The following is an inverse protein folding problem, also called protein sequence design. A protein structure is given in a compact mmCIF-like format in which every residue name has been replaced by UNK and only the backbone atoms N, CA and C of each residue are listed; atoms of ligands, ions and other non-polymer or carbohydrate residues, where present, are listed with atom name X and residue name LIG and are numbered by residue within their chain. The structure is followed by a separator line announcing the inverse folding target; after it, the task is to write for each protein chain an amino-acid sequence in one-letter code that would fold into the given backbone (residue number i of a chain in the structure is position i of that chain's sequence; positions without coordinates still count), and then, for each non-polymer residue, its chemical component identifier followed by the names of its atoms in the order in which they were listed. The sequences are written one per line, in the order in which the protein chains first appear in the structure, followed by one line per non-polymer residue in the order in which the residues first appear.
data_IF_463169262324
#
_entry.id   IF_463169262324
#
_cell.length_a   1.000
_cell.length_b   1.000
_cell.length_c   1.000
_cell.angle_alpha   90.00
_cell.angle_beta   90.00
_cell.angle_gamma   90.00
#
_symmetry.space_group_name_H-M   'P 1'
#
loop_
_entity.id
_entity.type
_entity.pdbx_description
1 polymer ?
#
# COMPACT_ATOMS: atom_id res chain seq x y z
N UNK A 1 -15.95 -51.46 77.17
CA UNK A 1 -16.66 -51.97 75.88
C UNK A 1 -17.04 -51.53 74.76
N UNK A 2 -16.49 -51.41 73.49
CA UNK A 2 -16.98 -50.48 72.43
C UNK A 2 -17.27 -49.79 72.53
N UNK A 3 -16.84 -48.29 71.87
CA UNK A 3 -16.90 -47.60 71.15
C UNK A 3 -17.60 -48.04 69.62
N UNK A 4 -18.37 -47.55 68.94
CA UNK A 4 -18.94 -47.92 67.36
C UNK A 4 -18.98 -46.01 66.63
N UNK A 5 -18.30 -45.71 66.09
CA UNK A 5 -18.75 -44.82 64.52
C UNK A 5 -16.69 -44.54 64.51
N UNK A 6 -16.51 -44.11 62.96
CA UNK A 6 -17.46 -43.63 62.27
C UNK A 6 -17.15 -44.26 60.94
N UNK A 7 -17.19 -45.28 60.49
CA UNK A 7 -17.48 -45.79 58.97
C UNK A 7 -18.43 -44.95 58.26
N UNK A 8 -19.35 -44.69 58.47
CA UNK A 8 -19.95 -44.09 57.36
C UNK A 8 -19.56 -42.27 56.97
N UNK A 9 -18.65 -41.84 57.09
CA UNK A 9 -18.44 -40.89 57.07
C UNK A 9 -17.06 -40.85 55.90
N UNK A 10 -16.33 -41.88 55.86
CA UNK A 10 -15.31 -42.14 55.22
C UNK A 10 -15.63 -42.28 53.74
N UNK A 11 -16.76 -43.56 53.89
CA UNK A 11 -17.52 -44.35 52.56
C UNK A 11 -18.27 -42.80 51.67
N UNK A 12 -19.43 -41.73 52.35
CA UNK A 12 -19.52 -40.42 51.49
C UNK A 12 -18.46 -39.80 50.93
N UNK A 13 -17.13 -39.35 51.42
CA UNK A 13 -16.05 -38.75 51.66
C UNK A 13 -14.96 -39.73 50.23
N UNK A 14 -15.22 -41.05 50.00
CA UNK A 14 -14.55 -41.60 48.88
C UNK A 14 -15.57 -41.65 47.99
N UNK A 15 -16.98 -41.19 48.33
CA UNK A 15 -17.57 -41.27 46.65
C UNK A 15 -17.95 -40.10 46.36
N UNK A 16 -17.61 -38.73 47.08
CA UNK A 16 -17.06 -37.41 46.38
C UNK A 16 -16.03 -37.33 45.64
N UNK A 17 -15.14 -37.70 46.35
CA UNK A 17 -13.64 -37.78 45.47
C UNK A 17 -13.87 -39.04 44.50
N UNK A 18 -14.14 -39.63 44.15
CA UNK A 18 -14.63 -41.22 43.27
C UNK A 18 -15.30 -40.44 42.21
N UNK A 19 -16.16 -39.26 42.07
CA UNK A 19 -17.40 -38.78 41.25
C UNK A 19 -16.62 -37.00 41.09
N UNK A 20 -15.98 -36.42 41.84
CA UNK A 20 -15.70 -35.27 41.80
C UNK A 20 -14.38 -35.25 40.45
N UNK A 21 -13.56 -35.80 40.86
CA UNK A 21 -12.19 -36.13 39.97
C UNK A 21 -12.44 -36.17 38.45
N UNK A 22 -13.11 -37.45 38.09
CA UNK A 22 -13.57 -37.86 36.48
C UNK A 22 -14.88 -36.48 36.46
N UNK A 23 -15.91 -35.75 37.00
CA UNK A 23 -16.19 -34.50 36.63
C UNK A 23 -15.19 -33.06 36.24
N UNK A 24 -14.37 -33.03 36.98
CA UNK A 24 -13.95 -32.31 36.82
C UNK A 24 -12.67 -32.64 36.03
N UNK A 25 -11.89 -33.84 35.85
CA UNK A 25 -11.58 -33.61 34.66
C UNK A 25 -11.75 -34.06 33.26
N UNK A 26 -13.33 -34.24 33.38
CA UNK A 26 -14.80 -33.96 32.24
C UNK A 26 -14.42 -32.13 31.93
N UNK A 27 -14.79 -31.70 32.93
CA UNK A 27 -14.68 -30.42 33.01
C UNK A 27 -13.93 -29.56 32.23
N UNK A 28 -12.35 -29.73 32.43
CA UNK A 28 -11.38 -29.41 31.96
C UNK A 28 -10.40 -30.21 30.50
N UNK A 29 -10.91 -31.11 30.24
CA UNK A 29 -10.91 -31.83 29.01
C UNK A 29 -11.84 -31.55 27.93
N UNK A 30 -13.50 -30.81 28.75
CA UNK A 30 -14.15 -30.25 27.71
C UNK A 30 -13.83 -28.69 27.31
N UNK A 31 -14.11 -28.14 28.78
CA UNK A 31 -13.15 -26.52 28.02
C UNK A 31 -11.51 -26.73 27.53
N UNK A 32 -10.91 -27.19 27.65
CA UNK A 32 -9.70 -27.33 26.50
C UNK A 32 -10.44 -27.57 25.32
N UNK A 33 -10.68 -28.38 25.09
CA UNK A 33 -11.17 -29.31 23.39
C UNK A 33 -11.75 -28.01 23.03
N UNK A 34 -13.36 -27.38 23.95
CA UNK A 34 -13.82 -26.11 23.13
C UNK A 34 -12.90 -25.40 22.54
N UNK A 35 -11.96 -24.50 23.64
CA UNK A 35 -11.28 -23.77 22.87
C UNK A 35 -10.38 -23.99 21.81
N UNK A 36 -9.68 -25.03 21.85
CA UNK A 36 -8.64 -26.01 20.94
C UNK A 36 -9.31 -26.09 19.38
N UNK A 37 -10.58 -26.89 19.67
CA UNK A 37 -11.19 -27.35 18.17
C UNK A 37 -12.42 -25.93 17.84
N UNK A 38 -12.60 -24.89 18.84
CA UNK A 38 -13.38 -23.98 18.06
C UNK A 38 -13.28 -23.33 16.86
N UNK A 39 -11.44 -22.77 16.78
CA UNK A 39 -10.99 -22.22 15.77
C UNK A 39 -10.70 -22.61 14.54
N UNK A 40 -9.96 -24.29 14.50
CA UNK A 40 -9.58 -25.51 13.34
C UNK A 40 -10.71 -26.07 13.07
N UNK A 41 -11.38 -26.57 13.88
CA UNK A 41 -12.47 -27.85 13.30
C UNK A 41 -13.79 -27.68 14.32
N UNK A 42 -14.65 -26.54 13.51
CA UNK A 42 -16.06 -25.95 14.50
C UNK A 42 -16.69 -26.95 14.77
N UNK A 43 -16.57 -28.12 13.78
CA UNK A 43 -17.78 -29.53 13.89
C UNK A 43 -17.37 -30.61 15.02
N UNK A 44 -15.84 -30.88 15.74
CA UNK A 44 -15.53 -31.30 16.34
C UNK A 44 -16.12 -30.90 17.99
N UNK A 45 -16.20 -29.21 17.82
CA UNK A 45 -16.45 -28.86 18.74
C UNK A 45 -17.68 -28.72 19.61
N UNK A 46 -18.93 -29.29 18.27
CA UNK A 46 -20.17 -29.48 18.44
C UNK A 46 -20.64 -30.35 18.55
N UNK A 47 -19.81 -31.20 18.70
CA UNK A 47 -19.78 -32.58 19.82
C UNK A 47 -19.60 -32.82 21.07
N UNK A 48 -18.90 -31.80 21.61
CA UNK A 48 -18.69 -31.49 23.35
C UNK A 48 -19.90 -30.86 23.58
N UNK A 49 -20.42 -29.85 23.19
CA UNK A 49 -21.29 -28.71 23.46
C UNK A 49 -22.03 -28.29 22.79
N UNK A 50 -22.74 -29.38 22.11
CA UNK A 50 -24.24 -28.91 20.62
C UNK A 50 -25.32 -27.04 21.07
N UNK A 51 -25.12 -27.68 22.49
CA UNK A 51 -26.06 -25.99 22.99
C UNK A 51 -25.14 -24.92 23.38
N UNK A 52 -24.20 -24.99 23.44
CA UNK A 52 -23.00 -24.40 23.99
C UNK A 52 -23.32 -22.62 23.22
N UNK A 53 -22.58 -21.90 23.07
CA UNK A 53 -22.42 -20.19 23.12
C UNK A 53 -21.87 -20.39 21.66
N UNK A 54 -20.96 -20.65 21.53
CA UNK A 54 -20.03 -21.21 20.74
C UNK A 54 -20.85 -21.45 19.27
N UNK A 55 -21.02 -22.83 19.62
CA UNK A 55 -21.16 -24.32 18.93
C UNK A 55 -22.79 -23.14 17.84
N UNK A 56 -23.78 -22.57 18.87
CA UNK A 56 -25.07 -22.12 18.26
C UNK A 56 -24.75 -20.40 17.34
N UNK A 57 -23.28 -20.07 17.75
CA UNK A 57 -22.94 -18.86 16.91
C UNK A 57 -21.98 -18.94 15.30
N UNK A 58 -21.61 -20.19 15.72
CA UNK A 58 -21.07 -21.27 14.28
C UNK A 58 -22.29 -21.77 13.02
N UNK A 59 -23.45 -22.00 13.97
CA UNK A 59 -24.38 -22.43 13.34
C UNK A 59 -24.98 -20.95 12.76
N UNK A 60 -24.96 -20.65 13.12
CA UNK A 60 -26.00 -19.09 12.93
C UNK A 60 -25.05 -18.42 11.48
N UNK A 61 -23.72 -18.39 12.03
CA UNK A 61 -22.91 -17.96 10.84
C UNK A 61 -22.78 -18.58 9.95
N UNK A 62 -22.92 -19.95 9.47
CA UNK A 62 -22.70 -20.55 8.57
C UNK A 62 -23.80 -20.69 7.71
N UNK A 63 -24.97 -20.11 8.86
CA UNK A 63 -26.44 -20.26 7.97
C UNK A 63 -26.63 -19.18 7.16
N UNK A 64 -25.93 -17.73 7.51
CA UNK A 64 -25.76 -16.63 6.83
C UNK A 64 -25.01 -16.63 5.65
N UNK A 65 -23.79 -17.27 5.79
CA UNK A 65 -22.83 -17.70 4.65
C UNK A 65 -23.68 -18.23 3.89
N UNK A 66 -24.30 -19.48 4.26
CA UNK A 66 -25.30 -20.28 3.26
C UNK A 66 -26.25 -19.15 2.52
N UNK A 67 -26.66 -18.52 3.03
CA UNK A 67 -27.81 -17.89 2.79
C UNK A 67 -27.34 -16.40 2.09
N UNK A 68 -25.81 -16.62 1.55
CA UNK A 68 -25.73 -15.25 0.47
C UNK A 68 -25.52 -13.97 1.36
N UNK A 69 -25.74 -14.01 3.00
CA UNK A 69 -25.62 -12.98 3.98
C UNK A 69 -26.66 -12.78 4.08
N UNK A 70 -27.98 -12.90 3.92
CA UNK A 70 -28.98 -13.24 4.47
C UNK A 70 -29.37 -13.76 5.92
N UNK A 71 -30.09 -12.81 7.03
CA UNK A 71 -30.15 -13.35 8.33
C UNK A 71 -31.50 -13.47 8.73
N UNK A 72 -31.67 -14.91 8.61
CA UNK A 72 -32.94 -15.33 8.60
C UNK A 72 -33.45 -16.09 9.81
N UNK A 73 -34.76 -16.19 10.52
CA UNK A 73 -35.31 -16.43 11.81
C UNK A 73 -34.45 -17.44 12.40
N UNK A 74 -34.15 -18.44 11.48
CA UNK A 74 -33.36 -19.37 12.49
C UNK A 74 -32.10 -19.06 12.87
N UNK A 75 -31.26 -18.16 12.28
CA UNK A 75 -29.83 -17.36 12.35
C UNK A 75 -30.35 -16.62 13.42
N UNK A 76 -31.22 -15.90 13.77
CA UNK A 76 -31.69 -14.91 14.79
C UNK A 76 -31.90 -15.54 15.78
N UNK A 77 -32.91 -16.51 15.94
CA UNK A 77 -32.89 -17.45 16.61
C UNK A 77 -31.83 -18.14 17.93
N UNK A 78 -30.65 -18.52 16.96
CA UNK A 78 -29.44 -19.26 17.22
C UNK A 78 -28.86 -18.32 17.93
N UNK A 79 -28.24 -16.91 17.26
CA UNK A 79 -27.24 -15.80 17.69
C UNK A 79 -28.29 -15.08 19.23
N UNK A 80 -29.24 -15.01 19.02
CA UNK A 80 -30.08 -14.38 20.78
C UNK A 80 -30.09 -15.52 21.83
N UNK A 81 -29.66 -16.67 21.38
CA UNK A 81 -29.47 -17.69 22.00
C UNK A 81 -27.99 -18.03 22.73
N UNK A 82 -27.48 -17.78 22.10
CA UNK A 82 -25.77 -17.72 21.77
C UNK A 82 -25.46 -16.80 22.93
N UNK A 83 -26.08 -15.44 22.42
CA UNK A 83 -25.96 -14.09 23.65
C UNK A 83 -26.26 -13.98 24.43
N UNK A 84 -27.66 -15.05 25.32
CA UNK A 84 -28.09 -15.10 26.25
C UNK A 84 -26.93 -16.07 27.14
N UNK A 85 -26.22 -17.10 26.22
CA UNK A 85 -25.36 -17.69 26.92
C UNK A 85 -23.88 -17.60 27.31
N UNK A 86 -23.49 -16.24 26.17
CA UNK A 86 -22.36 -15.66 26.24
C UNK A 86 -22.23 -14.61 25.91
N UNK A 87 -22.59 -13.30 26.72
CA UNK A 87 -23.45 -11.84 26.62
C UNK A 87 -21.80 -11.24 26.06
N UNK A 88 -21.16 -11.53 26.84
CA UNK A 88 -19.52 -10.98 26.73
C UNK A 88 -18.72 -11.86 25.68
N UNK A 89 -18.74 -12.70 24.75
CA UNK A 89 -18.36 -13.12 23.75
C UNK A 89 -18.75 -11.86 22.32
N UNK A 90 -17.40 -12.15 21.63
CA UNK A 90 -17.30 -11.09 20.49
C UNK A 90 -18.27 -11.83 19.12
N UNK A 91 -18.31 -12.86 19.27
CA UNK A 91 -19.30 -13.75 17.95
C UNK A 91 -20.79 -13.73 18.13
N UNK A 92 -21.14 -14.08 19.01
CA UNK A 92 -22.67 -13.59 19.27
C UNK A 92 -23.12 -11.94 18.82
N UNK A 93 -22.04 -10.95 19.54
CA UNK A 93 -22.43 -9.77 19.00
C UNK A 93 -22.04 -9.23 17.85
N UNK A 94 -21.45 -9.71 17.25
CA UNK A 94 -21.13 -9.58 15.67
C UNK A 94 -22.37 -9.95 15.16
N UNK A 95 -23.04 -11.64 15.17
CA UNK A 95 -24.09 -12.13 14.60
C UNK A 95 -25.69 -11.14 15.21
N UNK A 96 -25.50 -10.55 16.03
CA UNK A 96 -26.63 -9.57 16.75
C UNK A 96 -26.78 -8.22 15.93
N UNK A 97 -25.44 -7.63 15.66
CA UNK A 97 -24.82 -6.45 15.07
C UNK A 97 -25.15 -6.32 13.08
N UNK A 98 -25.04 -7.75 12.91
CA UNK A 98 -25.35 -8.11 11.47
C UNK A 98 -26.79 -8.10 11.28
N UNK A 99 -27.80 -8.96 12.28
CA UNK A 99 -28.94 -9.02 12.18
C UNK A 99 -29.74 -7.45 12.24
N UNK A 100 -29.07 -6.53 12.99
CA UNK A 100 -29.52 -5.25 13.33
C UNK A 100 -29.35 -4.41 11.83
N UNK A 101 -28.10 -4.52 11.49
CA UNK A 101 -27.83 -3.99 10.31
C UNK A 101 -28.59 -4.67 8.93
N UNK A 102 -29.46 -5.28 9.12
CA UNK A 102 -30.18 -5.85 7.81
C UNK A 102 -31.19 -6.12 7.97
N UNK A 103 -31.90 -5.24 9.14
CA UNK A 103 -32.95 -4.29 9.86
C UNK A 103 -32.96 -3.10 9.46
N UNK A 104 -32.12 -2.74 9.09
CA UNK A 104 -32.03 -1.47 8.68
C UNK A 104 -31.86 -0.19 10.09
N UNK A 105 -31.47 -1.14 11.01
CA UNK A 105 -30.95 -0.51 12.49
C UNK A 105 -29.83 -0.10 12.61
N UNK A 106 -29.28 0.65 11.86
CA UNK A 106 -27.67 1.03 11.64
C UNK A 106 -26.84 2.11 12.88
N UNK A 107 -27.93 2.38 13.84
CA UNK A 107 -27.05 2.71 15.38
C UNK A 107 -26.53 1.77 16.55
N UNK A 108 -27.59 0.60 15.87
CA UNK A 108 -27.66 -0.39 17.05
C UNK A 108 -26.70 -1.59 16.14
N UNK A 109 -26.47 -1.94 14.86
CA UNK A 109 -25.28 -2.33 14.42
C UNK A 109 -24.47 -2.18 15.27
N UNK A 110 -23.72 -0.44 14.72
CA UNK A 110 -22.92 0.10 15.15
C UNK A 110 -22.11 -0.18 16.80
N UNK A 111 -23.10 0.50 17.39
CA UNK A 111 -22.85 -0.17 19.14
C UNK A 111 -22.70 -1.59 19.37
N UNK A 112 -23.14 -2.39 18.75
CA UNK A 112 -22.97 -4.22 18.80
C UNK A 112 -21.75 -4.20 17.82
N UNK A 113 -21.14 -3.74 16.94
CA UNK A 113 -20.03 -4.19 16.38
C UNK A 113 -18.81 -3.59 16.86
N UNK A 114 -18.87 -2.38 17.87
CA UNK A 114 -18.05 -1.85 18.50
C UNK A 114 -18.08 -2.26 19.77
N UNK A 115 -18.98 -2.96 20.36
CA UNK A 115 -19.13 -3.96 21.69
C UNK A 115 -18.41 -5.07 21.07
N UNK A 116 -18.20 -5.83 20.23
CA UNK A 116 -17.63 -6.75 19.80
C UNK A 116 -16.54 -6.51 19.78
N UNK A 117 -15.68 -5.77 18.67
CA UNK A 117 -14.37 -5.56 19.14
C UNK A 117 -13.81 -4.62 19.88
N UNK A 118 -14.43 -4.33 20.90
CA UNK A 118 -13.90 -4.00 21.87
C UNK A 118 -13.38 -5.54 22.66
N UNK A 119 -14.18 -6.36 22.63
CA UNK A 119 -14.19 -7.68 23.21
C UNK A 119 -12.94 -8.63 22.75
N UNK A 120 -13.28 -8.70 21.06
CA UNK A 120 -12.23 -8.87 20.33
C UNK A 120 -11.58 -8.16 19.25
N UNK A 121 -10.62 -7.62 19.76
CA UNK A 121 -9.86 -6.69 18.27
C UNK A 121 -9.32 -7.28 17.13
N UNK A 122 -9.70 -8.37 16.91
CA UNK A 122 -8.95 -9.32 15.68
C UNK A 122 -10.35 -9.70 15.14
N UNK A 123 -11.70 -9.05 16.01
CA UNK A 123 -13.01 -9.88 15.15
C UNK A 123 -13.16 -8.72 13.70
N UNK A 124 -12.35 -9.43 12.28
CA UNK A 124 -12.70 -8.85 10.92
C UNK A 124 -13.37 -8.63 10.28
N UNK A 125 -15.12 -9.52 10.66
CA UNK A 125 -16.13 -9.10 10.29
C UNK A 125 -16.44 -8.01 10.73
N UNK A 126 -16.56 -7.78 12.42
CA UNK A 126 -16.73 -6.41 13.28
C UNK A 126 -15.90 -5.33 12.49
N UNK A 127 -14.56 -5.70 11.95
CA UNK A 127 -13.94 -4.17 12.05
C UNK A 127 -14.19 -3.55 10.31
N UNK A 128 -14.25 -4.54 9.12
CA UNK A 128 -14.92 -4.56 8.37
C UNK A 128 -16.55 -3.71 7.91
N UNK A 129 -16.89 -4.25 9.08
CA UNK A 129 -18.48 -3.45 8.76
C UNK A 129 -18.16 -2.19 9.34
N UNK A 130 -17.50 -1.72 10.26
CA UNK A 130 -17.39 -0.40 11.34
C UNK A 130 -16.82 0.73 10.08
N UNK A 131 -15.25 -0.41 9.24
CA UNK A 131 -15.04 0.85 8.47
C UNK A 131 -15.75 1.01 7.56
N UNK A 132 -16.49 0.19 6.79
CA UNK A 132 -17.89 0.63 5.82
C UNK A 132 -18.70 1.25 6.13
N UNK A 133 -18.94 1.44 7.59
CA UNK A 133 -20.19 2.24 7.94
C UNK A 133 -19.83 3.65 8.48
N UNK A 134 -18.46 3.44 8.72
CA UNK A 134 -17.91 4.55 9.05
C UNK A 134 -17.43 5.90 7.75
N UNK A 135 -17.47 5.25 7.24
CA UNK A 135 -17.14 5.90 5.47
C UNK A 135 -18.64 6.22 4.83
N UNK A 136 -19.53 5.44 5.24
CA UNK A 136 -20.89 5.78 4.41
C UNK A 136 -21.22 6.89 5.48
N UNK A 137 -20.99 7.43 6.62
CA UNK A 137 -21.55 8.07 7.51
C UNK A 137 -20.67 9.16 8.12
N UNK A 138 -19.50 9.66 6.81
CA UNK A 138 -19.25 10.37 7.34
C UNK A 138 -18.00 11.00 8.10
N UNK A 139 -17.86 9.60 8.95
CA UNK A 139 -16.82 9.43 10.04
C UNK A 139 -15.73 8.82 9.92
N UNK A 140 -14.87 10.30 9.29
CA UNK A 140 -13.83 9.65 8.39
C UNK A 140 -12.59 9.62 9.16
N UNK A 141 -12.48 9.91 10.61
CA UNK A 141 -11.36 9.29 11.64
C UNK A 141 -11.47 8.06 12.14
N UNK A 142 -12.79 8.01 12.63
CA UNK A 142 -13.00 6.50 12.61
C UNK A 142 -12.79 5.47 11.62
N UNK A 143 -13.05 5.53 10.59
CA UNK A 143 -13.02 4.79 9.24
C UNK A 143 -11.36 4.22 9.33
N UNK A 144 -10.49 5.76 9.19
CA UNK A 144 -9.25 5.58 8.94
C UNK A 144 -8.42 4.67 10.47
N UNK A 145 -8.83 4.57 11.52
CA UNK A 145 -8.42 4.17 12.40
C UNK A 145 -8.57 2.44 12.30
N UNK A 146 -9.80 1.68 11.32
CA UNK A 146 -10.16 1.02 10.94
C UNK A 146 -8.62 0.23 9.89
N UNK A 147 -8.28 0.86 9.12
CA UNK A 147 -7.66 0.89 8.19
C UNK A 147 -6.37 0.22 8.44
N UNK A 148 -5.34 0.42 9.28
CA UNK A 148 -3.90 -0.59 10.07
C UNK A 148 -4.46 -1.94 10.20
N UNK A 149 -5.19 -2.15 11.30
CA UNK A 149 -5.94 -3.29 11.92
C UNK A 149 -6.52 -3.99 10.88
N UNK A 150 -7.34 -3.02 9.30
CA UNK A 150 -7.59 -4.06 8.66
C UNK A 150 -6.86 -4.95 7.67
N UNK A 151 -6.11 -4.37 7.27
CA UNK A 151 -4.66 -4.48 6.57
C UNK A 151 -3.93 -5.40 7.03
N UNK A 152 -4.09 -5.68 8.31
CA UNK A 152 -3.26 -6.95 9.25
C UNK A 152 -3.64 -7.83 9.40
N UNK A 153 -5.18 -8.12 9.43
CA UNK A 153 -6.18 -9.28 9.17
C UNK A 153 -6.04 -9.79 7.82
N UNK A 154 -6.40 -9.01 6.94
CA UNK A 154 -6.63 -9.83 5.44
C UNK A 154 -5.42 -8.86 4.54
N UNK A 155 -3.91 -9.44 4.39
CA UNK A 155 -3.32 -8.41 3.59
C UNK A 155 -3.22 -8.43 1.84
N UNK A 156 -4.44 -9.32 1.39
CA UNK A 156 -5.16 -9.37 0.29
C UNK A 156 -5.67 -8.50 0.17
N UNK A 157 -6.76 -7.58 0.90
CA UNK A 157 -7.84 -6.85 0.92
C UNK A 157 -6.85 -5.22 0.66
N UNK A 158 -5.55 -5.20 0.77
CA UNK A 158 -4.85 -3.83 0.60
C UNK A 158 -5.32 -3.26 -0.61
N UNK A 159 -5.46 -3.62 -1.70
CA UNK A 159 -5.88 -2.92 -2.93
C UNK A 159 -7.33 -2.41 -2.82
N UNK A 160 -7.68 -2.79 -2.46
CA UNK A 160 -9.16 -2.86 -1.91
C UNK A 160 -9.50 -1.00 -0.67
N UNK A 161 -8.98 -1.35 0.44
CA UNK A 161 -8.78 -0.13 1.10
C UNK A 161 -7.80 0.62 0.75
N UNK A 162 -6.74 0.53 -0.14
CA UNK A 162 -6.05 1.93 -0.37
C UNK A 162 -6.89 2.36 -1.50
N UNK A 163 -7.79 1.68 -2.61
CA UNK A 163 -8.50 2.74 -3.53
C UNK A 163 -9.91 3.48 -2.62
N UNK A 164 -10.29 2.81 -1.07
CA UNK A 164 -11.00 3.41 -0.42
C UNK A 164 -10.47 4.74 0.20
N UNK A 165 -9.26 4.57 0.95
CA UNK A 165 -8.75 6.13 1.43
C UNK A 165 -8.80 6.71 0.24
N UNK A 166 -8.32 6.55 -0.93
CA UNK A 166 -8.06 7.75 -1.97
C UNK A 166 -9.10 8.08 -2.60
N UNK A 167 -10.25 7.11 -3.06
CA UNK A 167 -11.60 7.99 -2.80
C UNK A 167 -12.08 8.76 -1.25
N UNK A 168 -12.15 8.54 -0.13
CA UNK A 168 -11.96 9.42 0.85
C UNK A 168 -10.99 10.43 0.40
N UNK A 169 -9.65 10.41 0.38
CA UNK A 169 -8.86 11.82 -0.14
C UNK A 169 -9.42 12.60 -1.48
N UNK A 170 -9.72 11.91 -1.93
CA UNK A 170 -10.68 12.37 -2.91
C UNK A 170 -11.64 13.64 -3.01
N UNK A 171 -12.38 13.02 -1.75
CA UNK A 171 -14.13 14.01 -1.04
C UNK A 171 -13.66 14.84 -0.69
N UNK A 172 -14.18 15.89 -0.66
CA UNK A 172 -13.70 17.36 0.56
C UNK A 172 -14.05 17.41 1.53
N UNK A 173 -15.09 16.30 2.42
CA UNK A 173 -15.37 16.12 3.89
C UNK A 173 -14.42 15.46 4.46
N UNK A 174 -13.82 14.38 3.40
CA UNK A 174 -12.91 13.29 4.02
C UNK A 174 -11.79 13.46 3.74
N UNK A 175 -11.11 14.76 3.12
CA UNK A 175 -9.48 15.10 2.52
C UNK A 175 -9.15 15.45 4.29
N UNK A 176 -9.74 16.12 4.92
CA UNK A 176 -9.22 16.43 6.28
C UNK A 176 -8.33 15.18 6.90
N UNK A 177 -9.86 14.89 7.11
CA UNK A 177 -9.30 13.20 8.09
C UNK A 177 -8.00 12.26 7.35
N UNK A 178 -7.99 11.63 6.08
CA UNK A 178 -7.07 11.27 5.48
C UNK A 178 -5.57 12.14 5.94
N UNK A 179 -5.49 13.03 5.25
CA UNK A 179 -4.76 14.15 5.59
C UNK A 179 -3.71 13.91 7.42
N UNK A 180 -5.08 13.84 8.18
CA UNK A 180 -4.41 13.77 9.32
C UNK A 180 -3.78 12.33 9.28
N UNK A 181 -4.62 11.03 9.65
CA UNK A 181 -4.17 9.86 9.41
C UNK A 181 -2.85 9.74 8.80
N UNK A 182 -2.60 10.09 7.51
CA UNK A 182 -1.31 9.71 6.92
C UNK A 182 -0.30 10.86 8.01
N UNK A 183 -0.26 11.66 8.07
CA UNK A 183 0.24 12.72 8.46
C UNK A 183 1.17 12.10 10.13
N UNK A 184 0.06 11.08 10.77
CA UNK A 184 0.25 10.69 12.00
C UNK A 184 1.73 9.08 11.57
N UNK A 185 2.09 9.34 10.85
CA UNK A 185 3.21 8.33 9.98
C UNK A 185 2.75 6.68 10.44
N UNK A 186 1.49 6.60 9.59
CA UNK A 186 1.20 4.83 10.31
C UNK A 186 1.99 4.17 9.41
N UNK A 187 1.92 2.73 9.83
CA UNK A 187 2.74 1.47 9.46
C UNK A 187 2.21 1.45 8.01
N UNK A 188 1.06 1.28 7.63
CA UNK A 188 0.73 1.37 5.90
C UNK A 188 1.04 2.53 5.20
N UNK A 189 1.29 3.70 5.44
CA UNK A 189 1.44 4.93 4.47
C UNK A 189 2.16 4.81 3.61
N UNK A 190 3.70 4.22 3.75
CA UNK A 190 4.77 4.10 2.30
C UNK A 190 3.84 3.06 1.09
N UNK A 191 3.17 1.84 2.07
CA UNK A 191 2.31 0.96 1.12
C UNK A 191 1.53 1.63 0.38
N UNK A 192 0.74 2.37 0.61
CA UNK A 192 -0.34 2.91 0.13
C UNK A 192 0.00 4.19 -0.92
N UNK A 193 0.77 5.16 -0.78
CA UNK A 193 1.50 5.41 -1.91
C UNK A 193 2.14 4.62 -2.56
N UNK A 194 2.80 3.47 -2.56
CA UNK A 194 3.72 2.63 -3.49
C UNK A 194 2.38 1.81 -4.18
N UNK A 195 1.21 1.34 -4.00
CA UNK A 195 0.55 0.70 -4.37
C UNK A 195 -0.59 1.42 -5.13
N UNK A 196 -1.01 2.73 -4.52
CA UNK A 196 -1.40 3.80 -5.14
C UNK A 196 -1.24 4.39 -6.50
N UNK A 197 0.54 4.42 -6.95
CA UNK A 197 1.26 5.07 -7.83
C UNK A 197 1.29 3.68 -9.13
N UNK A 198 0.69 2.94 -8.45
CA UNK A 198 0.27 1.73 -9.99
C UNK A 198 -1.21 1.42 -10.34
N UNK A 199 -2.32 2.01 -9.53
CA UNK A 199 -3.37 1.88 -9.93
C UNK A 199 -3.48 3.19 -10.75
N UNK A 200 -5.21 3.04 -10.60
CA UNK A 200 -6.25 3.71 -11.64
C UNK A 200 -6.47 4.97 -10.64
N UNK A 201 -5.37 5.75 -10.31
CA UNK A 201 -5.45 6.94 -9.05
C UNK A 201 -5.03 7.87 -9.98
N UNK A 202 -6.05 9.17 -9.88
CA UNK A 202 -5.29 10.76 -10.43
C UNK A 202 -3.93 10.45 -9.37
N UNK A 203 -2.68 10.58 -10.32
CA UNK A 203 -1.35 10.69 -9.63
C UNK A 203 -1.43 12.26 -9.06
N UNK A 204 -2.37 12.99 -9.70
CA UNK A 204 -1.87 14.44 -8.95
C UNK A 204 -2.62 15.02 -7.60
N UNK A 205 -3.37 14.25 -7.09
CA UNK A 205 -4.01 13.70 -5.83
C UNK A 205 -2.86 13.22 -4.91
N UNK A 206 -1.98 12.07 -5.10
CA UNK A 206 -1.04 11.37 -4.56
C UNK A 206 0.42 12.72 -4.31
N UNK A 207 0.64 13.52 -5.41
CA UNK A 207 1.32 14.49 -5.57
C UNK A 207 0.90 15.76 -4.44
N UNK A 208 -0.39 16.07 -4.74
CA UNK A 208 -0.62 17.28 -4.00
C UNK A 208 -0.67 16.30 -2.07
N UNK A 209 -1.29 15.43 -2.18
CA UNK A 209 -1.36 14.99 -0.35
C UNK A 209 0.21 14.73 -0.04
N UNK A 210 1.30 14.16 -1.02
CA UNK A 210 2.52 13.62 -0.77
C UNK A 210 3.07 15.33 -0.16
N UNK A 211 2.73 16.20 -0.97
CA UNK A 211 3.99 17.75 -0.73
C UNK A 211 3.07 18.26 0.85
N UNK A 212 1.86 18.03 1.09
CA UNK A 212 1.45 18.32 2.60
C UNK A 212 1.40 17.88 3.58
N UNK A 213 1.92 16.60 3.28
CA UNK A 213 2.22 15.71 4.49
C UNK A 213 3.45 16.14 5.06
N UNK A 214 3.55 16.08 6.62
CA UNK A 214 5.08 16.35 7.18
C UNK A 214 5.81 14.78 7.18
N UNK A 215 7.62 14.98 6.70
CA UNK A 215 7.87 13.90 6.49
C UNK A 215 8.07 12.61 7.58
N UNK A 216 7.77 11.60 6.93
CA UNK A 216 8.00 10.19 7.74
C UNK A 216 9.01 10.21 8.74
N UNK A 217 8.94 9.26 9.53
CA UNK A 217 10.25 9.34 10.85
C UNK A 217 11.09 8.50 10.25
N UNK A 218 11.14 7.82 8.65
CA UNK A 218 12.49 7.49 8.66
C UNK A 218 12.33 8.54 7.28
N UNK A 219 13.68 8.79 7.03
CA UNK A 219 13.69 9.36 5.64
C UNK A 219 14.31 8.47 4.93
N UNK A 220 14.25 7.40 4.24
CA UNK A 220 14.37 6.44 3.29
C UNK A 220 12.75 6.21 2.88
N UNK A 221 11.89 6.22 3.89
CA UNK A 221 10.81 6.07 3.58
C UNK A 221 9.75 7.58 2.91
N UNK A 222 10.19 8.73 2.78
CA UNK A 222 10.00 9.78 2.44
C UNK A 222 10.43 9.58 1.02
N UNK A 223 11.76 9.07 0.59
CA UNK A 223 11.99 9.01 -0.74
C UNK A 223 12.15 8.38 -1.40
N UNK A 224 11.35 7.10 -1.01
CA UNK A 224 10.79 5.97 -1.66
C UNK A 224 9.13 6.07 -2.14
N UNK A 225 8.18 7.01 -1.48
CA UNK A 225 7.10 7.66 -1.34
C UNK A 225 7.11 8.68 -2.72
N UNK A 226 7.66 9.43 -2.25
CA UNK A 226 8.66 10.76 -3.40
C UNK A 226 8.82 10.01 -5.22
N UNK A 227 9.54 8.91 -5.07
CA UNK A 227 10.02 8.06 -6.24
C UNK A 227 8.50 7.65 -6.59
N UNK A 228 8.08 7.04 -6.43
CA UNK A 228 6.73 5.93 -6.56
C UNK A 228 5.26 7.04 -7.42
N UNK A 229 5.36 8.23 -6.50
CA UNK A 229 3.85 9.51 -6.88
C UNK A 229 4.80 10.17 -8.15
N UNK A 230 6.26 10.93 -7.95
CA UNK A 230 6.94 11.49 -9.16
C UNK A 230 6.65 10.43 -10.36
N UNK A 231 7.05 9.32 -10.64
CA UNK A 231 7.09 8.37 -11.55
C UNK A 231 5.72 8.19 -12.23
N UNK A 232 4.55 7.70 -11.43
CA UNK A 232 3.05 8.17 -11.29
C UNK A 232 2.96 9.01 -11.77
N UNK A 233 3.17 10.45 -11.86
CA UNK A 233 2.84 11.60 -12.79
C UNK A 233 3.41 11.79 -13.85
N UNK A 234 4.65 11.15 -13.62
CA UNK A 234 5.37 11.67 -15.32
C UNK A 234 4.59 10.41 -15.98
N UNK A 235 3.99 9.00 -15.90
CA UNK A 235 3.62 7.87 -16.98
C UNK A 235 1.95 8.96 -17.11
N UNK A 236 1.33 9.85 -16.00
CA UNK A 236 0.16 10.60 -16.77
C UNK A 236 0.03 11.37 -17.30
N UNK A 237 1.54 12.06 -17.39
CA UNK A 237 1.63 13.33 -18.07
C UNK A 237 1.50 15.02 -17.50
N UNK A 238 1.59 14.46 -16.08
CA UNK A 238 1.65 15.84 -15.28
C UNK A 238 3.24 15.91 -14.63
N UNK A 239 3.81 16.79 -15.37
CA UNK A 239 5.38 16.89 -15.83
C UNK A 239 5.49 17.94 -15.31
N UNK A 240 4.55 18.68 -15.37
CA UNK A 240 5.06 20.16 -13.97
C UNK A 240 4.78 19.86 -12.84
N UNK A 241 3.85 19.62 -12.47
CA UNK A 241 3.64 18.92 -10.68
C UNK A 241 4.16 17.90 -10.20
N UNK A 242 4.83 17.14 -11.16
CA UNK A 242 5.92 15.66 -10.54
C UNK A 242 7.30 16.83 -10.55
N UNK A 243 7.59 17.71 -11.78
CA UNK A 243 8.81 18.21 -11.75
C UNK A 243 8.37 18.98 -9.85
N UNK A 244 7.43 20.10 -9.49
CA UNK A 244 7.36 20.66 -8.66
C UNK A 244 7.83 20.54 -7.15
N UNK A 245 7.52 18.58 -6.84
CA UNK A 245 7.62 17.71 -5.96
C UNK A 245 9.09 17.28 -5.73
N UNK A 246 9.45 17.37 -7.38
CA UNK A 246 10.59 16.70 -7.18
C UNK A 246 11.81 17.35 -6.40
N UNK A 247 11.71 19.03 -7.12
CA UNK A 247 12.37 20.03 -6.42
C UNK A 247 12.18 20.69 -5.25
N UNK A 248 11.56 20.51 -4.75
CA UNK A 248 11.07 20.68 -3.11
C UNK A 248 11.83 19.96 -2.23
N UNK A 249 12.26 18.90 -3.02
CA UNK A 249 13.03 17.62 -2.08
C UNK A 249 14.64 18.07 -2.12
N UNK A 250 15.08 19.24 -3.26
CA UNK A 250 16.31 19.39 -3.26
C UNK A 250 16.71 20.70 -1.84
N UNK A 251 18.05 20.99 -1.71
CA UNK A 251 18.79 21.67 -1.32
C UNK A 251 18.41 23.00 -1.87
N UNK A 252 18.37 24.24 -1.31
CA UNK A 252 18.41 25.11 -2.56
C UNK A 252 19.58 25.39 -2.54
N UNK A 253 20.79 25.40 -2.62
CA UNK A 253 21.97 24.95 -2.79
C UNK A 253 22.60 24.09 -4.69
N UNK A 254 21.42 22.86 -4.28
CA UNK A 254 21.33 21.84 -5.33
C UNK A 254 20.54 22.79 -6.58
N UNK A 255 19.88 23.21 -6.40
CA UNK A 255 19.31 24.24 -7.43
C UNK A 255 19.89 24.81 -8.62
N UNK A 256 20.34 23.95 -9.42
CA UNK A 256 21.38 23.90 -10.68
C UNK A 256 20.10 24.91 -11.60
N UNK A 257 21.00 25.70 -11.86
CA UNK A 257 20.27 26.89 -12.29
C UNK A 257 20.63 26.70 -14.09
N UNK A 258 19.56 25.93 -14.94
CA UNK A 258 19.88 25.14 -16.12
C UNK A 258 18.42 24.36 -16.39
N UNK A 259 18.01 24.26 -17.75
CA UNK A 259 17.14 23.27 -17.79
C UNK A 259 17.21 21.59 -17.76
N UNK A 260 18.47 21.59 -17.70
CA UNK A 260 19.31 20.03 -17.60
C UNK A 260 20.23 20.08 -16.49
N UNK A 261 20.09 18.82 -15.43
CA UNK A 261 20.75 18.85 -14.28
C UNK A 261 21.76 17.41 -14.31
N UNK A 262 23.17 18.53 -13.68
CA UNK A 262 24.10 17.93 -14.01
C UNK A 262 24.61 17.29 -15.57
N UNK A 263 24.97 18.75 -15.43
CA UNK A 263 25.33 18.67 -17.20
C UNK A 263 25.97 17.73 -17.91
N UNK A 264 27.58 17.83 -16.26
CA UNK A 264 28.78 17.37 -16.67
C UNK A 264 28.91 16.02 -16.29
N UNK A 265 27.31 14.84 -15.36
CA UNK A 265 27.52 14.23 -14.50
C UNK A 265 28.59 13.83 -13.78
N UNK A 266 28.33 15.22 -13.09
CA UNK A 266 29.25 15.24 -11.88
C UNK A 266 28.69 14.21 -10.21
N UNK A 267 27.49 13.95 -10.40
CA UNK A 267 26.74 13.43 -9.57
C UNK A 267 26.70 11.74 -9.95
N UNK A 268 26.56 10.87 -9.03
CA UNK A 268 25.96 9.40 -9.57
C UNK A 268 24.76 9.41 -9.83
N UNK A 269 24.26 8.44 -11.33
CA UNK A 269 23.10 8.38 -12.00
C UNK A 269 22.16 8.28 -10.35
N UNK A 270 20.61 8.36 -11.07
CA UNK A 270 20.23 8.82 -9.48
C UNK A 270 18.61 7.84 -10.57
N UNK A 271 17.67 7.67 -9.47
CA UNK A 271 16.40 6.86 -10.34
C UNK A 271 15.21 7.47 -10.08
N UNK A 272 15.52 9.30 -10.40
CA UNK A 272 14.51 10.18 -10.70
C UNK A 272 14.24 10.60 -11.94
N UNK A 273 13.19 10.51 -12.69
CA UNK A 273 13.37 11.33 -14.07
C UNK A 273 13.72 12.86 -14.52
N UNK A 274 14.04 13.53 -13.51
CA UNK A 274 14.78 14.91 -13.78
C UNK A 274 15.99 15.08 -13.28
N UNK A 275 16.54 14.01 -13.03
CA UNK A 275 18.03 13.67 -12.59
C UNK A 275 18.36 13.09 -13.97
N UNK A 276 19.71 12.98 -14.12
CA UNK A 276 20.50 11.65 -14.83
C UNK A 276 20.23 9.89 -14.85
N UNK A 277 19.59 9.35 -15.40
CA UNK A 277 19.12 7.91 -14.99
C UNK A 277 19.68 7.14 -15.71
N UNK A 278 20.16 5.76 -15.66
CA UNK A 278 20.44 4.92 -16.65
C UNK A 278 19.46 3.87 -16.62
N UNK A 279 18.78 3.47 -17.45
CA UNK A 279 18.00 2.41 -17.69
C UNK A 279 18.24 1.09 -17.59
N UNK A 280 17.83 -0.23 -17.08
CA UNK A 280 18.98 -1.25 -16.64
C UNK A 280 18.80 -2.01 -18.57
N UNK A 281 20.26 -2.24 -19.09
CA UNK A 281 20.24 -2.61 -20.07
C UNK A 281 21.53 -3.83 -20.10
N UNK A 282 21.30 -4.93 -20.21
CA UNK A 282 22.22 -5.99 -20.84
C UNK A 282 23.33 -5.68 -21.69
N UNK A 283 24.36 -6.18 -20.42
CA UNK A 283 25.64 -5.65 -21.44
C UNK A 283 25.85 -4.29 -21.21
N UNK A 284 25.57 -3.10 -20.57
CA UNK A 284 25.86 -1.65 -20.22
C UNK A 284 26.37 -1.89 -19.14
N UNK A 285 27.69 -1.18 -19.36
CA UNK A 285 28.30 -0.19 -17.81
C UNK A 285 28.21 1.51 -18.00
N UNK A 286 27.37 2.27 -17.25
CA UNK A 286 27.63 3.29 -17.41
C UNK A 286 28.08 3.95 -15.99
N UNK A 287 28.99 4.97 -16.24
CA UNK A 287 30.01 5.03 -14.39
C UNK A 287 29.83 6.66 -14.97
N UNK A 288 29.82 7.59 -13.96
CA UNK A 288 30.05 9.07 -14.11
C UNK A 288 31.31 9.31 -12.98
N UNK A 289 32.20 10.49 -13.58
CA UNK A 289 33.12 10.82 -13.61
C UNK A 289 34.09 12.13 -13.79
N UNK A 290 35.36 12.13 -13.58
CA UNK A 290 35.96 13.55 -13.65
C UNK A 290 36.02 13.99 -15.10
N UNK A 291 36.04 13.20 -16.05
CA UNK A 291 35.71 13.99 -17.76
C UNK A 291 34.24 13.28 -18.12
N UNK A 292 33.19 13.11 -16.94
CA UNK A 292 31.86 13.21 -17.42
C UNK A 292 31.08 11.55 -17.57
N UNK A 293 30.53 11.10 -18.11
CA UNK A 293 30.09 10.05 -18.39
C UNK A 293 30.46 8.94 -19.27
N UNK A 294 31.22 7.86 -18.71
CA UNK A 294 32.13 7.02 -19.61
C UNK A 294 30.86 5.50 -19.93
N UNK A 295 30.87 4.99 -20.89
CA UNK A 295 29.72 4.11 -21.54
C UNK A 295 31.04 3.52 -21.91
N UNK A 296 30.06 1.62 -21.41
CA UNK A 296 30.48 0.64 -22.50
C UNK A 296 29.96 0.06 -22.11
N UNK A 297 29.52 -0.34 -23.40
CA UNK A 297 28.05 -0.88 -23.94
C UNK A 297 28.27 -1.92 -25.21
N UNK A 298 27.93 -3.48 -24.94
CA UNK A 298 28.34 -4.95 -25.64
C UNK A 298 26.87 -5.09 -26.13
N UNK A 299 26.43 -4.56 -27.35
CA UNK A 299 25.42 -5.36 -27.67
C UNK A 299 25.17 -4.63 -29.36
N UNK A 300 23.73 -5.33 -30.17
CA UNK A 300 23.47 -5.32 -31.65
C UNK A 300 22.99 -3.92 -31.65
N UNK A 301 21.74 -3.68 -30.88
CA UNK A 301 20.86 -2.23 -31.12
C UNK A 301 21.49 -1.09 -30.44
N UNK A 302 20.89 -0.19 -31.26
CA UNK A 302 21.10 1.23 -30.14
C UNK A 302 20.34 0.97 -28.83
N UNK A 303 20.83 1.48 -27.59
CA UNK A 303 20.40 1.81 -26.47
C UNK A 303 20.74 2.78 -25.34
N UNK A 304 19.79 3.34 -24.70
CA UNK A 304 19.82 4.04 -23.82
C UNK A 304 20.36 4.06 -22.86
N UNK A 305 21.39 5.22 -22.65
CA UNK A 305 23.03 4.68 -21.83
C UNK A 305 22.43 6.22 -20.42
N UNK A 306 21.90 6.74 -20.27
CA UNK A 306 21.33 8.01 -19.29
C UNK A 306 20.24 8.70 -20.37
N UNK A 307 19.42 8.83 -19.39
CA UNK A 307 18.57 9.67 -19.83
C UNK A 307 17.50 10.83 -18.37
N UNK A 308 17.10 11.56 -19.02
CA UNK A 308 16.83 13.04 -18.02
C UNK A 308 15.05 13.17 -18.91
N UNK A 309 14.29 13.64 -18.15
CA UNK A 309 12.84 14.83 -18.64
C UNK A 309 13.09 15.73 -18.38
N UNK A 310 13.20 16.43 -19.28
CA UNK A 310 13.30 18.34 -19.37
C UNK A 310 11.60 18.82 -19.41
N UNK A 311 10.90 18.97 -18.92
CA UNK A 311 9.89 19.71 -18.80
C UNK A 311 9.29 21.06 -19.85
N UNK A 312 8.36 21.39 -20.21
CA UNK A 312 8.42 22.81 -20.51
C UNK A 312 8.41 22.66 -21.94
N UNK A 313 7.36 23.67 -22.56
CA UNK A 313 7.20 23.66 -24.12
C UNK A 313 8.18 24.86 -24.81
N UNK A 314 8.54 25.29 -25.99
CA UNK A 314 9.96 26.31 -26.11
C UNK A 314 10.73 25.68 -27.30
N UNK A 315 10.95 26.60 -27.90
CA UNK A 315 12.61 26.43 -28.25
C UNK A 315 13.44 26.75 -27.81
N UNK A 316 14.15 25.48 -28.15
CA UNK A 316 15.79 25.72 -27.61
C UNK A 316 16.75 25.28 -28.36
N UNK A 317 17.79 25.63 -27.57
CA UNK A 317 19.52 24.79 -28.79
C UNK A 317 19.89 23.56 -27.56
N UNK A 318 20.23 22.59 -28.17
CA UNK A 318 20.75 21.53 -27.13
C UNK A 318 22.60 21.50 -28.13
N UNK A 319 23.05 20.96 -27.23
CA UNK A 319 24.30 21.15 -26.87
C UNK A 319 25.08 19.87 -26.52
N UNK A 320 26.11 18.97 -27.12
CA UNK A 320 26.57 17.76 -26.20
C UNK A 320 27.96 17.94 -26.78
N UNK A 321 29.04 17.33 -25.96
CA UNK A 321 30.17 17.04 -26.17
C UNK A 321 30.23 15.80 -25.72
N UNK A 322 30.80 14.85 -26.80
CA UNK A 322 30.84 13.08 -26.45
C UNK A 322 32.03 12.94 -27.56
N UNK A 323 32.77 11.50 -27.35
CA UNK A 323 33.59 10.89 -27.91
C UNK A 323 32.85 9.45 -27.96
N UNK A 324 33.50 8.68 -29.10
CA UNK A 324 32.81 7.13 -29.16
C UNK A 324 31.55 7.08 -29.98
N UNK A 325 30.99 5.94 -30.10
CA UNK A 325 29.68 5.76 -30.63
C UNK A 325 28.56 5.63 -29.76
N UNK A 326 28.45 7.85 -29.51
CA UNK A 326 27.36 7.85 -28.65
C UNK A 326 26.21 8.86 -29.33
N UNK A 327 25.30 9.34 -29.01
CA UNK A 327 24.65 10.39 -29.85
C UNK A 327 23.57 11.00 -28.78
N UNK A 328 23.14 11.85 -28.79
CA UNK A 328 22.03 12.85 -28.27
C UNK A 328 20.76 13.25 -28.79
N UNK A 329 20.20 12.38 -28.35
CA UNK A 329 18.51 12.59 -28.35
C UNK A 329 18.03 13.32 -27.62
N UNK A 330 16.67 14.07 -28.44
CA UNK A 330 15.48 14.54 -27.99
C UNK A 330 14.29 14.08 -27.97
N UNK A 331 13.77 13.54 -27.91
CA UNK A 331 12.39 13.01 -27.99
C UNK A 331 11.19 13.77 -27.20
N UNK A 332 10.28 13.11 -27.68
CA UNK A 332 8.70 13.82 -26.80
C UNK A 332 8.45 13.03 -25.86
N UNK A 333 8.27 13.06 -24.83
CA UNK A 333 8.03 12.43 -23.61
C UNK A 333 6.83 11.84 -23.19
N UNK A 334 5.38 11.95 -24.56
CA UNK A 334 4.33 10.91 -24.61
C UNK A 334 4.17 10.21 -25.82
N UNK A 335 4.71 10.47 -26.44
CA UNK A 335 4.80 9.37 -27.93
C UNK A 335 6.28 8.87 -28.31
N UNK A 336 7.32 9.77 -27.77
CA UNK A 336 8.69 9.11 -28.31
C UNK A 336 8.97 9.62 -29.40
N UNK A 337 7.99 10.50 -30.11
CA UNK A 337 8.49 11.20 -31.53
C UNK A 337 10.00 12.41 -31.15
N UNK A 338 10.73 11.81 -32.41
CA UNK A 338 11.89 12.79 -32.58
C UNK A 338 11.84 14.26 -32.74
N UNK A 339 12.74 14.89 -31.47
CA UNK A 339 12.41 16.23 -32.02
C UNK A 339 13.82 16.73 -32.22
N UNK A 340 14.71 16.61 -31.79
CA UNK A 340 16.11 16.81 -32.03
C UNK A 340 17.20 15.69 -32.37
N UNK A 341 18.18 15.35 -32.48
CA UNK A 341 19.46 14.86 -32.55
C UNK A 341 21.12 15.42 -32.66
N UNK A 342 21.74 15.42 -31.47
CA UNK A 342 23.39 15.98 -31.89
C UNK A 342 23.76 14.56 -32.36
N UNK A 343 24.45 14.28 -33.35
CA UNK A 343 24.88 13.48 -34.19
C UNK A 343 26.23 12.91 -33.19
N UNK A 344 26.62 11.67 -33.35
CA UNK A 344 28.58 11.26 -33.16
C UNK A 344 29.45 12.36 -32.84
N UNK A 345 30.45 12.43 -32.27
CA UNK A 345 31.37 13.58 -31.81
C UNK A 345 30.70 15.00 -31.21
N UNK A 346 29.19 14.71 -30.37
CA UNK A 346 28.93 15.86 -30.34
C UNK A 346 28.59 17.25 -30.82
N UNK A 347 28.04 18.03 -30.99
CA UNK A 347 27.45 19.25 -31.93
C UNK A 347 26.58 20.05 -31.13
N UNK A 348 26.10 21.19 -31.84
CA UNK A 348 25.06 21.88 -31.45
C UNK A 348 23.88 22.20 -32.72
N UNK A 349 22.29 21.88 -31.63
CA UNK A 349 21.29 21.79 -33.19
C UNK A 349 20.10 23.08 -32.40
N UNK A 350 19.33 23.51 -33.10
CA UNK A 350 18.51 23.58 -32.52
C UNK A 350 16.90 22.72 -32.58
N UNK A 351 16.36 22.89 -31.19
CA UNK A 351 15.63 22.15 -31.27
C UNK A 351 14.31 22.91 -30.91
N UNK A 352 12.55 22.00 -31.04
CA UNK A 352 11.09 22.75 -30.70
C UNK A 352 10.87 21.54 -29.57
N UNK A 353 10.34 21.69 -28.71
CA UNK A 353 9.69 21.19 -27.87
C UNK A 353 7.91 21.63 -28.03
N UNK A 354 7.26 21.04 -28.66
CA UNK A 354 5.44 21.45 -28.91
C UNK A 354 4.54 21.39 -27.80
N UNK A 355 3.88 22.55 -27.45
CA UNK A 355 2.99 22.13 -26.34
C UNK A 355 2.14 21.05 -26.37
N UNK A 356 1.78 20.78 -27.27
CA UNK A 356 1.18 18.89 -27.00
C UNK A 356 1.85 17.88 -26.32
N UNK A 357 3.36 17.95 -26.24
CA UNK A 357 4.21 17.20 -25.87
C UNK A 357 4.25 17.34 -24.18
N UNK A 358 4.67 18.43 -23.64
CA UNK A 358 4.59 18.89 -22.66
C UNK A 358 5.95 18.99 -21.63
N UNK A 359 6.92 18.13 -22.06
CA UNK A 359 7.77 17.54 -21.63
C UNK A 359 8.57 16.65 -22.86
N UNK A 360 10.02 16.73 -22.73
CA UNK A 360 10.78 16.01 -24.12
C UNK A 360 11.65 14.80 -22.80
N UNK A 361 12.07 13.65 -23.34
CA UNK A 361 13.11 12.52 -22.97
C UNK A 361 14.19 13.38 -23.50
N UNK A 362 15.39 13.69 -23.08
CA UNK A 362 16.99 14.15 -23.04
C UNK A 362 17.53 12.68 -22.62
N UNK A 363 18.09 11.74 -24.26
CA UNK A 363 18.89 10.58 -23.85
C UNK A 363 19.86 10.85 -24.66
N UNK A 364 20.88 10.29 -23.72
CA UNK A 364 22.05 9.55 -24.57
C UNK A 364 22.02 8.36 -24.60
N UNK A 365 22.41 7.78 -26.50
CA UNK A 365 21.58 6.29 -26.65
C UNK A 365 23.08 5.94 -27.45
N UNK A 366 23.64 4.83 -26.40
CA UNK A 366 24.73 3.90 -27.45
C UNK A 366 24.77 3.94 -28.81
N UNK A 367 25.38 4.02 -29.95
CA UNK A 367 24.92 3.20 -31.60
C UNK A 367 25.88 2.00 -31.54
N UNK A 368 25.71 0.76 -31.40
CA UNK A 368 26.72 0.02 -31.83
C UNK A 368 27.66 0.44 -33.20
N UNK A 369 28.81 0.23 -33.37
CA UNK A 369 29.33 0.20 -34.32
C UNK A 369 29.93 -1.13 -34.96
N UNK A 370 30.81 -1.41 -35.83
CA UNK A 370 30.94 -2.85 -36.51
C UNK A 370 31.77 -4.03 -35.51
N UNK A 371 32.20 -2.91 -34.49
CA UNK A 371 32.67 -4.39 -33.34
C UNK A 371 31.17 -4.44 -32.54
N UNK A 372 30.79 -4.35 -32.26
CA UNK A 372 29.46 -4.47 -31.55
C UNK A 372 29.66 -4.16 -30.10
N UNK A 373 30.98 -3.30 -30.29
CA UNK A 373 31.47 -2.59 -28.70
C UNK A 373 31.87 -1.25 -28.65
N UNK A 374 30.58 -0.62 -28.11
CA UNK A 374 31.04 1.23 -27.66
C UNK A 374 31.21 1.14 -26.83
N UNK A 375 32.61 1.92 -26.62
CA UNK A 375 33.31 2.99 -25.44
C UNK A 375 33.28 4.57 -25.89
N UNK A 376 32.61 5.28 -25.19
CA UNK A 376 32.36 6.15 -25.50
C UNK A 376 32.29 7.18 -23.92
N UNK A 377 32.40 8.46 -24.05
CA UNK A 377 32.95 9.37 -22.92
C UNK A 377 31.85 10.66 -23.47
N UNK A 378 31.08 10.93 -22.44
CA UNK A 378 30.11 12.03 -22.53
C UNK A 378 30.62 13.77 -21.66
N UNK A 379 31.19 14.63 -22.21
CA UNK A 379 32.18 15.53 -21.21
C UNK A 379 30.79 16.34 -21.03
N UNK A 380 29.64 16.74 -21.51
CA UNK A 380 28.79 17.52 -21.01
C UNK A 380 27.40 17.57 -22.17
N UNK A 381 26.35 17.41 -21.46
CA UNK A 381 24.78 17.71 -22.19
C UNK A 381 24.11 19.01 -21.67
N UNK A 382 23.79 20.03 -22.67
CA UNK A 382 23.07 21.04 -22.05
C UNK A 382 22.07 21.92 -22.68
N UNK A 383 21.51 22.32 -22.38
CA UNK A 383 19.88 22.77 -23.09
C UNK A 383 19.23 24.00 -22.66
N UNK A 384 19.40 24.89 -23.54
CA UNK A 384 19.22 26.56 -23.83
C UNK A 384 17.63 26.77 -24.41
N UNK A 385 17.40 27.79 -23.67
CA UNK A 385 16.10 28.02 -24.13
C UNK A 385 16.71 29.62 -25.06
N UNK A 386 16.11 29.39 -26.49
CA UNK A 386 16.58 30.04 -27.77
C UNK A 386 15.98 31.58 -27.75
#
# INVERSE_FOLDING_TARGET
MNDAAPVVRTARMRTAILLGLPLLGWATVRTTALTMFAEDRPGLAMLFAPAGAAALANAAQMRIVEAGGTVDAVARAQTAAALQRAPRDAAPLILAGLAASADGAADRAQALMEAAQARDPRAGIARYWLLDHYVRTGQGNAALAEVGPALRLRPGTRTAIFALVSAMAASPDMRGPVHTALARDPDWRESFFAVQATADVDPVLLLHLLATLPPPADPSSRARERRVVVLAAVRAGAYGEAQALWQSARPETAREAGLVHDPMFRRPLADMPFDWSAPDVAGMQAQTGRDGLTVAYRGETPATVAQQLVPGAGRYRLSARATGGVEVRLSCARDESPLASVPVGGGTVDATIPATCGAAWLRVVATPGDTGAVNATIADVRLFRA
#
